data_IF_283781747093
#
_entry.id   IF_283781747093
#
_cell.length_a   1.000
_cell.length_b   1.000
_cell.length_c   1.000
_cell.angle_alpha   90.00
_cell.angle_beta   90.00
_cell.angle_gamma   90.00
#
_symmetry.space_group_name_H-M   'P 1'
#
loop_
_entity.id
_entity.type
_entity.pdbx_description
1 polymer ?
#
# COMPACT_ATOMS: atom_id res chain seq x y z
N UNK A 1 -12.19 8.24 -10.39
CA UNK A 1 -12.13 9.39 -9.52
C UNK A 1 -12.28 10.27 -10.36
N UNK A 2 -12.79 11.43 -10.25
CA UNK A 2 -12.46 12.86 -11.00
C UNK A 2 -11.31 13.83 -10.33
N UNK A 3 -10.68 14.48 -10.96
CA UNK A 3 -9.36 15.01 -10.73
C UNK A 3 -9.93 15.66 -9.41
N UNK A 4 -10.86 16.56 -9.14
CA UNK A 4 -11.37 17.49 -7.52
C UNK A 4 -11.93 15.95 -6.62
N UNK A 5 -11.90 15.51 -6.39
CA UNK A 5 -11.74 13.95 -5.30
C UNK A 5 -10.41 13.47 -5.21
N UNK A 6 -9.79 13.42 -5.73
CA UNK A 6 -8.25 13.08 -5.64
C UNK A 6 -7.69 13.70 -4.29
N UNK A 7 -8.20 13.57 -3.54
CA UNK A 7 -7.56 13.75 -1.85
C UNK A 7 -6.04 13.70 -1.18
N UNK A 8 -5.71 14.12 -0.80
CA UNK A 8 -4.60 13.94 -0.08
C UNK A 8 -3.90 14.19 0.70
N UNK A 9 -2.47 13.83 1.20
CA UNK A 9 -1.64 14.65 2.42
C UNK A 9 -0.84 15.72 1.62
N UNK A 10 0.00 16.86 1.85
CA UNK A 10 0.75 18.03 1.17
C UNK A 10 1.37 17.89 -0.11
N UNK A 11 2.27 16.55 0.63
CA UNK A 11 2.97 16.37 -0.60
C UNK A 11 2.62 15.14 -1.69
N UNK A 12 1.27 14.94 -2.14
CA UNK A 12 0.70 14.71 -3.05
C UNK A 12 -0.03 13.34 -3.38
N UNK A 13 0.16 12.97 -1.50
CA UNK A 13 -0.13 11.26 -1.64
C UNK A 13 -1.81 11.24 -1.36
N UNK A 14 -2.38 10.46 -2.17
CA UNK A 14 -3.70 10.07 -2.80
C UNK A 14 -4.14 9.06 -1.35
N UNK A 15 -5.29 9.31 -0.69
CA UNK A 15 -6.02 8.80 -0.10
C UNK A 15 -5.48 7.77 1.13
N UNK A 16 -6.05 6.77 1.77
CA UNK A 16 -5.83 5.55 2.58
C UNK A 16 -4.52 5.14 2.75
N UNK A 17 -4.04 4.91 1.11
CA UNK A 17 -2.92 4.35 0.75
C UNK A 17 -1.82 4.99 0.66
N UNK A 18 -1.91 6.42 0.76
CA UNK A 18 -0.94 7.33 0.26
C UNK A 18 0.01 7.18 -0.47
N UNK A 19 -0.54 6.87 -1.66
CA UNK A 19 0.44 6.99 -3.21
C UNK A 19 0.33 8.26 -3.70
N UNK A 20 1.58 8.18 -4.25
CA UNK A 20 1.84 9.48 -5.12
C UNK A 20 1.14 8.92 -6.46
N UNK A 21 0.48 10.11 -7.27
CA UNK A 21 0.05 9.69 -8.57
C UNK A 21 0.55 8.82 -9.51
N UNK A 22 1.89 8.50 -9.68
CA UNK A 22 2.23 7.61 -10.35
C UNK A 22 2.51 6.03 -9.97
N UNK A 23 2.08 6.26 -8.55
CA UNK A 23 1.98 4.99 -7.84
C UNK A 23 0.71 4.74 -8.19
N UNK A 24 -0.67 5.48 -7.97
CA UNK A 24 -1.96 5.17 -7.78
C UNK A 24 -2.05 4.47 -9.64
N UNK A 25 -1.35 5.30 -10.30
CA UNK A 25 -1.20 4.97 -12.18
C UNK A 25 -0.93 3.61 -12.46
N UNK A 26 0.40 2.94 -11.49
CA UNK A 26 0.92 1.36 -11.49
C UNK A 26 -0.06 0.50 -10.97
N UNK A 27 -0.57 0.53 -9.81
CA UNK A 27 -1.04 -0.13 -9.12
C UNK A 27 -2.35 -0.04 -8.17
N UNK A 28 -3.28 1.18 -8.45
CA UNK A 28 -4.45 1.12 -8.19
C UNK A 28 -5.10 -0.25 -8.86
N UNK A 29 -6.04 -0.75 -7.83
CA UNK A 29 -7.08 -1.98 -8.63
C UNK A 29 -8.34 -1.33 -8.02
N UNK A 30 -9.19 -1.53 -9.05
CA UNK A 30 -10.90 -1.54 -9.31
C UNK A 30 -11.16 -3.33 -8.60
N UNK A 31 -11.46 -3.07 -7.31
CA UNK A 31 -11.47 -4.84 -7.08
C UNK A 31 -12.53 -5.04 -6.76
N UNK A 32 -13.50 -4.26 -6.05
CA UNK A 32 -15.35 -4.18 -6.30
C UNK A 32 -15.46 -3.97 -7.96
N UNK A 33 -14.99 -3.64 -8.87
CA UNK A 33 -15.59 -3.47 -10.28
C UNK A 33 -16.84 -2.64 -10.28
N UNK A 34 -16.35 -1.58 -9.67
CA UNK A 34 -17.88 -0.35 -10.02
C UNK A 34 -17.09 0.30 -11.04
N UNK A 35 -16.10 0.10 -11.86
CA UNK A 35 -15.54 0.92 -12.96
C UNK A 35 -14.62 2.14 -11.95
N UNK A 36 -14.17 1.89 -10.76
CA UNK A 36 -13.66 3.13 -10.33
C UNK A 36 -12.15 2.47 -9.87
N UNK A 37 -11.33 3.74 -8.95
CA UNK A 37 -9.89 2.72 -8.42
C UNK A 37 -10.12 3.89 -7.56
N UNK A 38 -11.18 3.68 -6.96
CA UNK A 38 -11.57 4.83 -4.92
C UNK A 38 -10.36 4.41 -4.11
N UNK A 39 -9.24 5.08 -4.08
CA UNK A 39 -8.22 4.59 -2.86
C UNK A 39 -8.85 5.45 -1.89
N UNK A 40 -9.83 6.36 -1.69
CA UNK A 40 -10.12 7.08 -0.61
C UNK A 40 -11.54 6.61 -0.28
N UNK A 41 -12.43 5.87 -0.68
CA UNK A 41 -13.38 5.60 0.03
C UNK A 41 -13.57 3.97 -0.02
N UNK A 42 -13.09 2.99 -0.96
CA UNK A 42 -13.62 1.80 -1.09
C UNK A 42 -11.96 1.11 -0.59
N UNK A 43 -12.86 0.28 0.91
CA UNK A 43 -11.76 -0.29 1.36
C UNK A 43 -11.61 -1.52 0.72
N UNK A 44 -12.23 -2.11 -0.43
CA UNK A 44 -12.07 -3.15 -1.32
C UNK A 44 -10.44 -2.66 -2.10
N UNK A 45 -10.83 -1.41 -2.59
CA UNK A 45 -9.84 -1.18 -3.38
C UNK A 45 -8.51 -0.81 -3.26
N UNK A 46 -8.71 -0.37 -1.60
CA UNK A 46 -7.11 0.22 -0.62
C UNK A 46 -6.50 -0.87 -0.77
N UNK A 47 -7.35 -1.97 0.28
CA UNK A 47 -6.72 -3.12 0.17
C UNK A 47 -6.16 -4.05 -0.93
N UNK A 48 -6.99 -3.82 -1.91
CA UNK A 48 -6.29 -4.59 -2.90
C UNK A 48 -4.99 -3.77 -4.28
N UNK A 49 -5.05 -2.60 -3.89
CA UNK A 49 -4.17 -2.04 -4.46
C UNK A 49 -2.88 -1.73 -3.47
N UNK A 50 -2.98 -2.36 -2.04
CA UNK A 50 -1.79 -1.92 -1.69
C UNK A 50 -1.28 -3.60 -1.65
N UNK A 51 -2.25 -4.68 -1.72
CA UNK A 51 -1.62 -6.07 -1.87
C UNK A 51 -0.62 -5.97 -3.24
N UNK A 52 -1.59 -5.28 -4.41
CA UNK A 52 -0.61 -4.82 -5.78
C UNK A 52 0.37 -4.29 -5.89
N UNK A 53 0.61 -3.57 -5.19
CA UNK A 53 1.96 -2.97 -5.02
C UNK A 53 2.93 -3.59 -4.39
N UNK A 54 2.45 -4.02 -3.49
CA UNK A 54 3.69 -5.49 -2.51
C UNK A 54 3.58 -6.42 -3.50
N UNK A 55 2.65 -7.18 -4.00
CA UNK A 55 3.35 -8.09 -5.00
C UNK A 55 4.32 -7.38 -5.96
N UNK A 56 3.70 -6.63 -6.65
CA UNK A 56 5.06 -5.99 -8.14
C UNK A 56 6.32 -5.52 -7.63
N UNK A 57 6.09 -5.30 -6.05
CA UNK A 57 8.24 -5.17 -6.00
C UNK A 57 8.26 -6.87 -5.36
N UNK A 58 7.73 -7.46 -5.60
CA UNK A 58 8.26 -8.79 -4.98
C UNK A 58 7.94 -9.20 -3.87
N UNK A 59 7.24 -9.34 -3.46
CA UNK A 59 6.42 -9.68 -1.95
C UNK A 59 6.42 -11.42 -2.00
N UNK A 60 7.00 -11.85 -1.12
CA UNK A 60 6.24 -13.16 -0.95
C UNK A 60 6.01 -13.88 0.14
N UNK A 61 4.79 -14.56 -0.17
CA UNK A 61 3.65 -14.86 0.99
C UNK A 61 4.22 -16.27 1.50
N UNK A 62 3.75 -15.84 2.76
CA UNK A 62 4.12 -17.02 4.33
C UNK A 62 5.76 -16.96 4.27
N UNK A 63 6.66 -16.04 4.23
CA UNK A 63 7.99 -15.62 3.74
C UNK A 63 7.97 -14.14 5.10
N UNK A 64 9.33 -14.61 5.69
CA UNK A 64 9.41 -13.53 7.02
C UNK A 64 9.42 -11.93 6.42
N UNK A 65 9.08 -11.39 7.60
CA UNK A 65 9.21 -9.43 6.92
C UNK A 65 10.24 -8.82 7.65
N UNK A 66 10.97 -9.26 9.06
CA UNK A 66 11.77 -8.73 9.76
C UNK A 66 13.33 -8.50 8.83
N UNK A 67 13.89 -7.61 9.41
CA UNK A 67 15.64 -6.72 8.65
C UNK A 67 16.21 -8.20 8.45
N UNK A 68 16.40 -7.98 7.11
CA UNK A 68 17.26 -8.69 6.33
C UNK A 68 16.58 -9.91 5.18
N UNK A 69 15.03 -9.50 5.53
CA UNK A 69 14.33 -10.74 4.81
C UNK A 69 14.12 -9.91 3.35
N UNK A 70 13.45 -10.71 2.46
CA UNK A 70 13.19 -10.33 1.07
C UNK A 70 11.95 -9.37 1.30
N UNK A 71 11.15 -9.89 2.18
CA UNK A 71 9.65 -9.07 2.57
C UNK A 71 10.24 -7.72 2.91
N UNK A 72 11.38 -7.81 4.28
CA UNK A 72 11.53 -6.68 4.55
C UNK A 72 11.85 -5.34 3.74
N UNK A 73 12.77 -5.84 2.40
CA UNK A 73 13.29 -4.98 1.28
C UNK A 73 12.18 -4.59 0.42
N UNK A 74 10.72 -5.10 0.45
CA UNK A 74 9.63 -4.60 -0.05
C UNK A 74 9.04 -3.65 0.51
N UNK A 75 9.13 -3.50 1.70
CA UNK A 75 8.41 -3.11 2.96
C UNK A 75 8.88 -1.39 2.83
N UNK A 76 10.52 -1.43 2.51
CA UNK A 76 11.26 -0.59 2.37
C UNK A 76 11.52 0.29 1.40
N UNK A 77 10.74 -0.08 0.05
CA UNK A 77 9.99 0.27 -1.59
C UNK A 77 8.69 1.45 -0.68
N UNK A 78 8.41 0.68 -0.25
CA UNK A 78 6.97 1.48 0.64
C UNK A 78 7.70 2.96 1.28
N UNK A 79 8.26 2.85 2.37
CA UNK A 79 8.61 3.88 2.96
C UNK A 79 10.61 3.54 3.07
N UNK A 80 11.50 4.35 3.34
CA UNK A 80 12.90 3.96 3.29
C UNK A 80 13.05 4.14 4.99
N UNK A 81 12.32 4.97 5.89
CA UNK A 81 12.20 4.61 6.82
C UNK A 81 12.30 3.37 7.82
N UNK A 82 13.80 3.14 8.30
CA UNK A 82 13.37 1.64 9.26
C UNK A 82 12.79 1.37 10.31
N UNK A 83 12.76 2.61 11.21
CA UNK A 83 11.60 2.46 12.30
C UNK A 83 10.08 2.23 11.71
N UNK A 84 9.51 3.05 10.56
CA UNK A 84 8.17 2.84 9.59
C UNK A 84 7.82 1.62 9.86
N UNK A 85 8.79 1.11 9.05
CA UNK A 85 8.75 -0.62 8.63
C UNK A 85 8.56 -1.53 9.72
N UNK A 86 9.60 -1.01 10.95
CA UNK A 86 9.49 -2.19 11.94
C UNK A 86 8.21 -2.11 12.74
N UNK A 87 7.85 -0.82 12.28
CA UNK A 87 5.87 -0.88 13.39
C UNK A 87 4.86 -1.21 12.76
N UNK A 88 5.54 -1.22 11.03
CA UNK A 88 4.39 -2.00 10.28
C UNK A 88 4.71 -3.59 11.18
N UNK A 89 5.98 -4.07 10.79
CA UNK A 89 6.00 -5.47 11.36
C UNK A 89 5.79 -5.72 12.34
N UNK A 90 5.57 -5.16 13.71
CA UNK A 90 5.16 -5.14 15.21
C UNK A 90 3.65 -5.02 15.07
N UNK A 91 3.00 -4.04 14.04
CA UNK A 91 1.83 -4.01 14.39
C UNK A 91 0.83 -5.16 13.75
N UNK A 92 1.41 -5.53 12.90
CA UNK A 92 0.88 -6.72 11.76
C UNK A 92 0.70 -8.23 12.53
N UNK A 93 2.13 -8.62 13.28
CA UNK A 93 2.00 -9.21 14.47
C UNK A 93 0.68 -9.43 15.26
N UNK A 94 0.36 -8.04 16.41
CA UNK A 94 -0.20 -7.89 17.12
C UNK A 94 -1.47 -8.08 16.92
N UNK A 95 -2.16 -7.17 15.39
CA UNK A 95 -3.31 -8.02 14.78
C UNK A 95 -3.54 -9.07 14.34
N UNK A 96 -2.64 -9.60 13.80
CA UNK A 96 -2.76 -11.30 13.85
C UNK A 96 -3.02 -12.15 14.68
N UNK A 97 -3.06 -11.53 15.76
CA UNK A 97 -3.54 -12.50 16.69
C UNK A 97 -4.82 -12.30 17.26
#
# INVERSE_FOLDING_TARGET
>A
MAPNQMRGAWAGEIGQTQFLASSYMKYAVDYDRDGRRDLIRSIPDVLASTANYLKNKGWRAGQPWGPGTANYRVLREWNKASVYVQTISVMADKIAK
#
